data_IF_773991167444
#
_entry.id   IF_773991167444
#
_cell.length_a   1.000
_cell.length_b   1.000
_cell.length_c   1.000
_cell.angle_alpha   90.00
_cell.angle_beta   90.00
_cell.angle_gamma   90.00
#
_symmetry.space_group_name_H-M   'P 1'
#
loop_
_entity.id
_entity.type
_entity.pdbx_description
1 polymer ?
#
# COMPACT_ATOMS: atom_id res chain seq x y z
N UNK A 1 8.46 18.63 -3.83
CA UNK A 1 7.87 17.48 -4.09
C UNK A 1 7.09 17.96 -5.55
N UNK A 2 7.58 17.57 -6.90
CA UNK A 2 6.94 17.87 -7.91
C UNK A 2 5.88 17.63 -8.36
N UNK A 3 5.18 17.80 -9.36
CA UNK A 3 4.13 17.10 -9.68
C UNK A 3 4.28 16.11 -10.84
N UNK A 4 5.10 15.60 -10.90
CA UNK A 4 5.22 14.63 -11.63
C UNK A 4 5.62 13.31 -10.86
N UNK A 5 6.13 13.52 -9.62
CA UNK A 5 6.27 12.67 -8.87
C UNK A 5 5.01 12.07 -8.05
N UNK A 6 4.12 13.12 -7.75
CA UNK A 6 2.59 13.04 -7.47
C UNK A 6 1.90 11.98 -8.92
N UNK A 7 2.08 12.22 -9.64
CA UNK A 7 1.61 11.50 -10.94
C UNK A 7 2.02 10.06 -10.78
N UNK A 8 3.52 9.83 -10.61
CA UNK A 8 4.21 8.59 -10.73
C UNK A 8 3.82 7.67 -9.50
N UNK A 9 4.13 8.17 -8.49
CA UNK A 9 3.26 7.62 -7.27
C UNK A 9 1.79 7.14 -7.54
N UNK A 10 0.59 8.02 -7.70
CA UNK A 10 -0.38 7.85 -7.78
C UNK A 10 -0.77 6.68 -8.94
N UNK A 11 0.05 6.25 -10.23
CA UNK A 11 -0.07 5.97 -10.80
C UNK A 11 0.32 4.09 -10.61
N UNK A 12 1.46 4.25 -9.57
CA UNK A 12 1.90 3.15 -9.37
C UNK A 12 1.11 2.29 -7.78
N UNK A 13 0.42 3.26 -7.38
CA UNK A 13 -0.66 3.16 -6.73
C UNK A 13 -1.96 2.28 -7.25
N UNK A 14 -2.18 3.14 -8.03
CA UNK A 14 -3.43 2.56 -8.96
C UNK A 14 -3.12 1.30 -9.79
N UNK A 15 -2.09 0.94 -10.35
CA UNK A 15 -1.35 -0.59 -10.44
C UNK A 15 -1.44 -1.47 -9.49
N UNK A 16 -1.54 -1.29 -8.27
CA UNK A 16 -1.15 -2.13 -7.22
C UNK A 16 -2.80 -1.93 -6.62
N UNK A 17 -2.92 -1.67 -6.74
CA UNK A 17 -4.83 -1.90 -6.27
C UNK A 17 -5.65 -2.90 -7.38
N UNK A 18 -5.04 -2.74 -8.71
CA UNK A 18 -5.78 -3.13 -10.16
C UNK A 18 -4.91 -5.09 -10.02
N UNK A 19 -3.89 -5.28 -9.41
CA UNK A 19 -3.02 -6.19 -9.57
C UNK A 19 -3.28 -7.10 -8.68
N UNK A 20 -3.49 -8.47 -8.89
CA UNK A 20 -3.48 -9.63 -7.94
C UNK A 20 -2.70 -9.36 -6.94
N UNK A 21 -2.74 -9.26 -5.33
CA UNK A 21 -1.53 -9.69 -5.02
C UNK A 21 -0.52 -11.24 -4.53
N UNK A 22 0.75 -11.16 -4.33
CA UNK A 22 1.25 -12.09 -5.14
C UNK A 22 1.53 -12.13 -6.21
N UNK A 23 1.19 -11.51 -7.28
CA UNK A 23 1.79 -11.59 -8.94
C UNK A 23 3.03 -11.41 -9.16
N UNK A 24 4.04 -11.83 -9.84
CA UNK A 24 5.18 -10.89 -10.28
C UNK A 24 5.04 -9.68 -10.75
N UNK A 25 4.06 -8.94 -11.64
CA UNK A 25 4.14 -7.82 -11.84
C UNK A 25 3.40 -6.83 -10.76
N UNK A 26 2.85 -7.53 -9.66
CA UNK A 26 2.31 -6.48 -8.52
C UNK A 26 3.66 -6.89 -7.96
N UNK A 27 4.90 -7.81 -7.44
CA UNK A 27 6.10 -7.62 -6.60
C UNK A 27 6.80 -6.32 -7.47
N UNK A 28 6.92 -6.27 -8.74
CA UNK A 28 7.72 -5.60 -9.13
C UNK A 28 7.37 -3.91 -9.37
N UNK A 29 6.22 -3.61 -9.38
CA UNK A 29 5.38 -2.35 -8.94
C UNK A 29 5.63 -2.17 -7.51
N UNK A 30 5.43 -2.84 -6.81
CA UNK A 30 5.63 -3.09 -4.95
C UNK A 30 6.85 -2.63 -5.19
N UNK A 31 8.30 -2.93 -5.36
CA UNK A 31 9.77 -2.24 -5.86
C UNK A 31 9.95 -1.21 -6.08
N UNK A 32 8.95 -0.69 -7.15
CA UNK A 32 9.05 0.38 -8.12
C UNK A 32 8.63 1.36 -6.85
N UNK A 33 7.67 1.37 -5.96
CA UNK A 33 6.64 2.37 -5.38
C UNK A 33 7.60 2.27 -4.31
N UNK A 34 8.20 1.22 -3.96
CA UNK A 34 9.07 1.60 -2.30
C UNK A 34 10.07 2.10 -3.03
N UNK A 35 10.85 2.17 -4.07
CA UNK A 35 12.22 2.70 -4.18
C UNK A 35 11.77 4.11 -4.24
N UNK A 36 10.48 4.48 -4.64
CA UNK A 36 9.98 5.51 -5.08
C UNK A 36 9.86 7.12 -4.09
N UNK A 37 9.12 6.25 -3.10
CA UNK A 37 8.76 6.70 -1.39
C UNK A 37 9.47 6.42 -0.52
N UNK A 38 10.28 5.29 -0.39
CA UNK A 38 11.39 4.85 0.79
C UNK A 38 10.79 4.34 1.71
N UNK A 39 9.33 3.24 1.17
CA UNK A 39 9.02 2.80 2.17
C UNK A 39 9.26 1.27 1.85
N UNK A 40 9.04 0.45 3.02
CA UNK A 40 9.02 -0.75 3.52
C UNK A 40 7.90 -1.38 2.71
N UNK A 41 8.01 -2.74 2.22
CA UNK A 41 6.69 -3.77 1.70
C UNK A 41 5.39 -3.94 2.99
N UNK A 42 6.16 -3.93 3.77
CA UNK A 42 4.48 -3.89 5.13
C UNK A 42 4.21 -2.98 5.23
N UNK A 43 4.64 -2.10 5.16
CA UNK A 43 3.96 -0.67 5.00
C UNK A 43 3.08 -0.10 3.75
N UNK A 44 3.92 -0.64 2.67
CA UNK A 44 2.77 -0.57 1.36
C UNK A 44 1.69 -1.50 1.42
N UNK A 45 1.84 -2.36 2.05
CA UNK A 45 0.83 -3.27 2.01
C UNK A 45 -0.62 -3.27 3.28
N UNK A 46 -0.06 -2.68 4.21
CA UNK A 46 -0.56 -1.82 5.05
C UNK A 46 -1.44 -0.92 4.49
N UNK A 47 -1.00 0.17 3.84
CA UNK A 47 -1.80 0.98 2.72
C UNK A 47 -2.74 0.34 2.03
N UNK A 48 -2.21 -0.71 1.31
CA UNK A 48 -3.43 -1.48 0.37
C UNK A 48 -4.25 -2.21 1.02
N UNK A 49 -4.54 -2.44 2.28
CA UNK A 49 -5.29 -3.32 3.22
C UNK A 49 -5.02 -4.59 3.21
N UNK A 50 -3.80 -4.89 2.57
CA UNK A 50 -3.32 -6.47 2.18
C UNK A 50 -2.77 -6.59 3.72
N UNK A 51 -2.74 -6.11 4.72
CA UNK A 51 -2.16 -6.23 6.05
C UNK A 51 -2.17 -8.03 6.10
N UNK A 52 -1.42 -8.77 6.39
CA UNK A 52 -1.44 -10.26 6.89
C UNK A 52 -2.20 -10.31 7.97
N UNK A 53 -3.37 -11.26 8.16
CA UNK A 53 -4.43 -11.56 9.18
C UNK A 53 -3.55 -12.00 10.44
N UNK A 54 -2.84 -11.14 10.93
CA UNK A 54 -2.63 -11.29 12.67
C UNK A 54 -1.85 -10.06 13.42
N UNK A 55 -2.80 -9.88 14.56
CA UNK A 55 -2.40 -8.56 15.41
C UNK A 55 -2.47 -7.41 15.26
N UNK A 56 -4.18 -6.63 14.69
CA UNK A 56 -4.34 -5.95 15.45
C UNK A 56 -6.16 -6.18 15.96
N UNK A 57 -6.12 -6.71 16.84
CA UNK A 57 -7.37 -6.36 17.90
C UNK A 57 -8.08 -5.48 17.39
N UNK A 58 -9.64 -5.61 17.09
CA UNK A 58 -10.34 -4.14 18.00
C UNK A 58 -10.64 -3.38 18.53
N UNK A 59 -10.62 -2.05 17.92
CA UNK A 59 -11.20 -1.02 18.77
C UNK A 59 -11.97 -0.18 17.53
N UNK A 60 -12.93 -1.00 17.55
CA UNK A 60 -14.55 -0.60 16.86
C UNK A 60 -14.37 0.85 18.23
N UNK A 61 -14.36 2.08 17.83
CA UNK A 61 -15.17 2.83 18.76
C UNK A 61 -16.48 2.96 19.17
N UNK A 62 -16.58 2.02 20.66
CA UNK A 62 -17.69 1.93 21.18
C UNK A 62 -18.55 3.43 21.58
N UNK A 63 -19.71 3.50 21.11
CA UNK A 63 -20.35 4.56 22.27
C UNK A 63 -19.84 5.33 23.46
N UNK A 64 -20.31 6.47 22.83
CA UNK A 64 -20.45 7.64 23.94
C UNK A 64 -21.17 7.61 25.21
N UNK A 65 -21.10 7.62 26.32
CA UNK A 65 -22.07 7.74 27.41
C UNK A 65 -22.95 9.06 27.57
#
# INVERSE_FOLDING_TARGET
>A
MTPEFLRRRNALWAKLRSLPPGSPEFETVLGDLAQLIGWDRPRILAGLGLNEPDSESNMSPGERP
#
